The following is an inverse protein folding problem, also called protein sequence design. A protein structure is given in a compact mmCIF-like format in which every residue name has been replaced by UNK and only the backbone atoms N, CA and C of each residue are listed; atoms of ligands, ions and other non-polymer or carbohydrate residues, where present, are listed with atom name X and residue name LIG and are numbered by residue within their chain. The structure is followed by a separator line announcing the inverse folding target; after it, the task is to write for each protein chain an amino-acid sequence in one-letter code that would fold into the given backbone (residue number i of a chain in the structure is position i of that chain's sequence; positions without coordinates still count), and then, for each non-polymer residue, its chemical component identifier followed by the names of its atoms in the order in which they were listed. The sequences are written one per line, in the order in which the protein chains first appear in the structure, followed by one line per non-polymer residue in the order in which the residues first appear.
data_IF_963643667179
#
_entry.id   IF_963643667179
#
_cell.length_a   1.000
_cell.length_b   1.000
_cell.length_c   1.000
_cell.angle_alpha   90.00
_cell.angle_beta   90.00
_cell.angle_gamma   90.00
#
_symmetry.space_group_name_H-M   'P 1'
#
loop_
_entity.id
_entity.type
_entity.pdbx_description
1 polymer ?
#
# COMPACT_ATOMS: atom_id res chain seq x y z
N UNK A 1 8.12 -2.30 -25.49
CA UNK A 1 8.74 -3.83 -26.29
C UNK A 1 8.41 -4.63 -25.30
N UNK A 2 7.72 -5.59 -25.72
CA UNK A 2 6.97 -6.90 -25.50
C UNK A 2 7.91 -7.58 -24.36
N UNK A 3 7.25 -7.83 -23.26
CA UNK A 3 8.31 -8.70 -22.45
C UNK A 3 7.60 -9.83 -21.83
N UNK A 4 6.16 -10.26 -22.47
CA UNK A 4 5.24 -10.92 -22.67
C UNK A 4 5.36 -12.20 -23.13
N UNK A 5 6.70 -12.53 -23.69
CA UNK A 5 6.27 -13.73 -24.35
C UNK A 5 7.60 -14.98 -24.19
N UNK A 6 8.35 -14.48 -22.96
CA UNK A 6 9.51 -15.36 -23.05
C UNK A 6 9.21 -16.49 -22.15
N UNK A 7 8.14 -16.76 -21.21
CA UNK A 7 7.87 -18.18 -20.46
C UNK A 7 6.78 -19.10 -21.46
N UNK A 8 7.55 -19.02 -22.24
CA UNK A 8 6.31 -20.32 -23.48
C UNK A 8 7.71 -21.33 -23.68
N UNK A 9 8.94 -20.77 -23.17
CA UNK A 9 9.71 -22.09 -22.43
C UNK A 9 9.48 -22.48 -21.30
N UNK A 10 9.05 -24.46 -21.34
CA UNK A 10 9.06 -25.29 -20.57
C UNK A 10 10.60 -24.91 -19.95
N UNK A 11 10.83 -23.95 -18.79
CA UNK A 11 11.89 -24.08 -18.42
C UNK A 11 12.09 -25.96 -17.88
N UNK A 12 12.35 -26.61 -18.21
CA UNK A 12 13.11 -28.31 -17.33
C UNK A 12 12.86 -27.65 -16.10
N UNK A 13 11.70 -27.24 -14.98
CA UNK A 13 12.28 -27.63 -13.76
C UNK A 13 12.16 -28.65 -13.68
N UNK A 14 13.71 -29.05 -12.95
CA UNK A 14 13.44 -30.55 -12.45
C UNK A 14 13.32 -30.04 -10.80
N UNK A 15 12.54 -31.79 -9.79
CA UNK A 15 12.16 -31.54 -9.01
C UNK A 15 13.33 -31.66 -7.49
N UNK A 16 13.71 -30.46 -6.48
CA UNK A 16 14.41 -30.37 -5.78
C UNK A 16 14.95 -32.01 -5.13
N UNK A 17 13.49 -32.36 -4.76
CA UNK A 17 13.83 -33.86 -4.40
C UNK A 17 13.98 -35.09 -5.19
N UNK A 18 13.84 -35.01 -6.35
CA UNK A 18 14.12 -35.79 -7.64
C UNK A 18 14.52 -35.26 -8.52
N UNK A 19 15.55 -34.80 -8.81
CA UNK A 19 16.27 -34.08 -10.03
C UNK A 19 16.56 -34.41 -11.22
N UNK A 20 16.13 -35.92 -10.97
CA UNK A 20 15.82 -36.87 -12.74
C UNK A 20 14.66 -36.32 -13.20
N UNK A 21 13.50 -35.82 -11.88
CA UNK A 21 12.42 -35.89 -12.88
C UNK A 21 11.38 -34.13 -13.06
N UNK A 22 10.73 -34.09 -13.78
CA UNK A 22 10.35 -32.97 -14.13
C UNK A 22 9.32 -32.39 -12.98
N UNK A 23 9.48 -31.18 -12.85
CA UNK A 23 8.12 -30.74 -12.34
C UNK A 23 6.56 -30.96 -12.90
N UNK A 24 5.85 -30.83 -11.87
CA UNK A 24 4.78 -30.89 -12.19
C UNK A 24 3.18 -30.46 -11.97
N UNK A 25 3.89 -30.12 -10.21
CA UNK A 25 2.58 -29.32 -9.56
C UNK A 25 3.29 -28.21 -8.81
N UNK A 26 2.39 -27.88 -8.27
CA UNK A 26 3.34 -27.08 -7.15
C UNK A 26 1.76 -26.48 -6.05
N UNK A 27 2.00 -26.17 -4.82
CA UNK A 27 1.43 -25.91 -3.79
C UNK A 27 0.53 -24.94 -3.23
N UNK A 28 -0.46 -23.85 -3.71
CA UNK A 28 -0.79 -22.81 -3.42
C UNK A 28 -0.77 -22.27 -1.70
N UNK A 29 -0.95 -23.03 -0.94
CA UNK A 29 -1.58 -23.54 0.63
C UNK A 29 -0.78 -22.14 1.41
N UNK A 30 -1.26 -21.84 1.89
CA UNK A 30 -0.48 -20.62 2.75
C UNK A 30 0.49 -21.01 3.71
N UNK A 31 0.04 -21.88 4.16
CA UNK A 31 0.73 -22.54 5.14
C UNK A 31 2.00 -23.72 5.35
N UNK A 32 1.81 -24.05 3.86
CA UNK A 32 2.98 -24.96 3.21
C UNK A 32 4.11 -24.50 3.74
N UNK A 33 5.00 -25.63 4.39
CA UNK A 33 6.04 -25.76 5.10
C UNK A 33 7.23 -26.37 3.95
N UNK A 34 6.55 -27.52 3.19
CA UNK A 34 7.49 -28.33 1.89
C UNK A 34 7.31 -27.44 1.14
N UNK A 35 8.85 -28.38 0.06
CA UNK A 35 9.04 -27.63 -1.46
C UNK A 35 7.49 -27.05 -2.31
N UNK A 36 7.17 -26.36 -2.41
CA UNK A 36 5.87 -25.37 -3.11
C UNK A 36 6.08 -26.16 -4.46
N UNK A 37 6.95 -26.37 -4.95
CA UNK A 37 6.87 -27.03 -6.44
C UNK A 37 7.77 -28.22 -6.30
N UNK A 38 7.06 -29.41 -6.99
CA UNK A 38 7.37 -30.76 -6.95
C UNK A 38 7.05 -31.38 -8.29
N UNK A 39 7.07 -32.92 -8.05
CA UNK A 39 7.05 -33.97 -9.23
C UNK A 39 5.71 -34.54 -8.81
N UNK A 40 5.77 -35.73 -9.38
CA UNK A 40 4.26 -36.70 -9.33
C UNK A 40 4.94 -37.45 -8.20
N UNK A 41 5.93 -37.91 -8.15
CA UNK A 41 6.84 -38.90 -6.78
C UNK A 41 6.58 -38.26 -5.60
N UNK A 42 6.80 -36.87 -5.51
CA UNK A 42 6.86 -35.95 -4.32
C UNK A 42 5.34 -36.04 -3.72
N UNK A 43 4.96 -35.98 -5.17
CA UNK A 43 2.77 -35.73 -4.33
C UNK A 43 2.39 -37.21 -4.08
N UNK A 44 2.63 -38.75 -4.23
CA UNK A 44 2.78 -39.49 -4.19
C UNK A 44 3.37 -40.22 -3.07
N UNK A 45 4.58 -39.56 -2.38
CA UNK A 45 5.00 -40.07 -1.13
C UNK A 45 4.27 -38.68 0.01
N UNK A 46 2.93 -39.11 0.13
CA UNK A 46 2.20 -37.60 0.46
C UNK A 46 2.75 -36.98 1.61
N UNK A 47 4.15 -36.12 1.17
CA UNK A 47 4.55 -34.71 1.20
C UNK A 47 3.51 -33.85 1.23
N UNK A 48 2.35 -33.43 0.43
CA UNK A 48 1.17 -32.46 0.17
C UNK A 48 0.16 -33.41 0.53
N UNK A 49 -0.32 -34.53 0.99
CA UNK A 49 -1.59 -35.09 1.03
C UNK A 49 -1.98 -34.89 2.11
N UNK A 50 -1.80 -33.82 3.11
CA UNK A 50 -2.52 -33.58 4.15
C UNK A 50 -3.27 -31.95 3.29
N UNK A 51 -2.84 -31.34 2.20
CA UNK A 51 -3.67 -30.69 1.43
C UNK A 51 -4.26 -30.71 0.69
N UNK A 52 -5.53 -30.10 0.96
CA UNK A 52 -6.75 -30.14 -0.41
C UNK A 52 -6.25 -30.23 -1.82
N UNK A 53 -6.96 -31.64 -2.46
CA UNK A 53 -6.85 -31.54 -3.45
C UNK A 53 -6.81 -29.74 -4.78
N UNK A 54 -7.83 -28.95 -3.93
CA UNK A 54 -7.76 -27.67 -4.64
C UNK A 54 -6.45 -26.89 -4.62
N UNK A 55 -5.60 -27.27 -3.42
CA UNK A 55 -4.75 -26.41 -3.00
C UNK A 55 -3.30 -26.60 -3.61
N UNK A 56 -3.06 -27.89 -4.83
CA UNK A 56 -2.28 -29.00 -5.27
C UNK A 56 -2.77 -28.68 -6.74
N UNK A 57 -1.83 -27.25 -7.59
CA UNK A 57 -2.40 -27.13 -8.73
C UNK A 57 -1.41 -27.80 -9.78
N UNK A 58 -1.63 -27.76 -11.02
CA UNK A 58 -1.14 -27.92 -12.21
C UNK A 58 0.07 -26.85 -12.55
N UNK A 59 1.60 -27.42 -12.73
CA UNK A 59 2.87 -26.42 -12.91
C UNK A 59 2.16 -25.00 -13.71
N UNK A 60 1.19 -25.66 -14.73
CA UNK A 60 1.18 -24.97 -15.93
C UNK A 60 -0.01 -23.74 -14.95
N UNK A 61 -0.50 -23.67 -13.99
CA UNK A 61 -1.25 -22.82 -13.93
C UNK A 61 -0.44 -21.37 -12.91
N UNK A 62 1.04 -22.34 -12.38
CA UNK A 62 1.96 -21.28 -11.72
C UNK A 62 1.77 -19.76 -12.18
N UNK A 63 2.26 -19.85 -13.61
CA UNK A 63 2.38 -18.39 -14.55
C UNK A 63 1.12 -17.80 -14.22
N UNK A 64 0.41 -18.03 -14.32
CA UNK A 64 -0.92 -17.13 -14.23
C UNK A 64 -1.51 -17.01 -13.45
N UNK A 65 -0.83 -17.72 -11.91
CA UNK A 65 -1.15 -16.88 -10.81
C UNK A 65 -0.04 -16.14 -10.13
N UNK A 66 1.03 -16.14 -10.90
CA UNK A 66 1.78 -15.62 -10.37
C UNK A 66 2.35 -14.07 -10.81
N UNK A 67 1.46 -13.88 -12.37
CA UNK A 67 1.10 -12.90 -12.71
C UNK A 67 -0.43 -12.08 -11.82
N UNK A 68 -1.13 -12.97 -11.21
CA UNK A 68 -2.12 -12.28 -10.48
C UNK A 68 -1.37 -11.97 -8.96
N UNK A 69 -1.19 -12.63 -8.80
CA UNK A 69 -0.60 -12.61 -7.38
C UNK A 69 0.69 -10.93 -7.17
N UNK A 70 1.37 -10.89 -8.65
CA UNK A 70 1.99 -10.09 -8.78
C UNK A 70 1.11 -8.50 -8.83
N UNK A 71 0.24 -8.19 -9.31
CA UNK A 71 -0.95 -6.89 -9.63
C UNK A 71 -1.13 -6.35 -8.10
N UNK A 72 -1.29 -7.67 -6.92
CA UNK A 72 -1.62 -6.62 -5.71
C UNK A 72 -0.84 -6.14 -5.33
N UNK A 73 0.59 -5.92 -4.99
CA UNK A 73 1.56 -5.23 -4.97
C UNK A 73 1.35 -3.74 -5.64
N UNK A 74 1.53 -3.72 -7.05
CA UNK A 74 1.48 -2.73 -7.77
C UNK A 74 0.15 -2.10 -7.44
N UNK A 75 -1.40 -2.30 -7.67
CA UNK A 75 -2.52 -1.90 -7.21
C UNK A 75 -2.36 -1.21 -5.68
N UNK A 76 -1.61 -1.85 -5.01
CA UNK A 76 -1.66 -1.04 -3.50
C UNK A 76 -0.60 0.18 -3.60
N UNK A 77 0.43 -0.17 -4.28
CA UNK A 77 1.66 1.09 -4.67
C UNK A 77 0.52 2.02 -5.47
N UNK A 78 -0.23 1.74 -6.37
CA UNK A 78 -0.47 3.01 -7.00
C UNK A 78 -1.81 3.80 -6.06
N UNK A 79 -2.72 2.75 -5.34
CA UNK A 79 -3.31 3.40 -4.52
C UNK A 79 -2.86 4.45 -3.74
N UNK A 80 -1.83 4.00 -2.70
CA UNK A 80 -1.10 4.86 -1.89
C UNK A 80 -0.36 6.01 -2.60
N UNK A 81 -0.32 6.19 -3.70
CA UNK A 81 0.46 6.68 -4.52
C UNK A 81 -0.74 8.19 -4.62
N UNK A 82 -1.57 7.58 -5.46
CA UNK A 82 -2.64 8.30 -5.31
C UNK A 82 -3.78 9.15 -3.78
N UNK A 83 -3.73 8.43 -2.93
CA UNK A 83 -3.74 9.38 -1.46
C UNK A 83 -3.28 10.29 -1.03
N UNK A 84 -1.80 9.48 -1.37
CA UNK A 84 -0.27 10.61 -0.90
C UNK A 84 -0.69 11.83 -1.64
N UNK A 85 -0.57 11.92 -2.90
CA UNK A 85 -1.04 13.12 -3.78
C UNK A 85 -2.08 14.06 -3.42
N UNK A 86 -3.22 13.43 -3.76
CA UNK A 86 -4.74 13.74 -2.74
C UNK A 86 -4.45 14.96 -1.56
N UNK A 87 -3.71 14.20 -0.57
CA UNK A 87 -3.54 14.39 0.96
C UNK A 87 -2.44 15.89 0.62
N UNK A 88 -1.88 15.96 -0.23
CA UNK A 88 -0.35 16.91 -0.83
C UNK A 88 -1.14 17.96 -0.88
N UNK A 89 -2.27 17.81 -2.32
CA UNK A 89 -2.96 18.80 -2.93
C UNK A 89 -4.07 19.71 -1.62
N UNK A 90 -4.57 18.73 -0.69
CA UNK A 90 -5.45 19.05 0.08
C UNK A 90 -4.70 20.14 1.29
N UNK A 91 -2.92 19.70 1.35
CA UNK A 91 -2.52 20.76 2.48
C UNK A 91 -2.06 21.97 1.74
N UNK A 92 -1.73 22.04 0.19
CA UNK A 92 -1.50 23.22 -0.46
C UNK A 92 -2.71 24.01 -0.37
N UNK A 93 -3.76 23.58 -0.67
CA UNK A 93 -5.22 24.53 -0.64
C UNK A 93 -5.13 24.62 0.53
N UNK A 94 -5.19 24.20 1.58
CA UNK A 94 -5.29 24.71 3.03
C UNK A 94 -4.14 25.97 3.48
N UNK A 95 -2.45 25.46 3.06
CA UNK A 95 -2.28 26.60 2.75
C UNK A 95 -2.52 28.14 2.51
N UNK A 96 -2.62 27.70 1.36
CA UNK A 96 -3.33 28.86 0.29
C UNK A 96 -4.56 29.82 0.73
N UNK A 97 -5.47 28.79 1.77
CA UNK A 97 -6.78 29.42 2.43
C UNK A 97 -5.97 30.58 3.56
N UNK A 98 -5.53 29.96 4.18
CA UNK A 98 -4.27 30.13 5.65
C UNK A 98 -4.11 31.96 5.25
N UNK A 99 -3.06 31.46 3.74
CA UNK A 99 -2.06 32.91 3.55
C UNK A 99 -3.10 33.61 3.02
N UNK A 100 -4.51 33.32 2.23
CA UNK A 100 -5.35 34.29 2.04
C UNK A 100 -6.31 34.87 3.33
N UNK A 101 -6.67 34.25 4.12
CA UNK A 101 -7.30 34.58 5.07
C UNK A 101 -6.82 35.45 6.09
N UNK A 102 -5.26 35.37 6.72
CA UNK A 102 -4.43 35.52 7.38
C UNK A 102 -3.42 36.46 6.73
N UNK A 103 -3.32 37.34 6.02
CA UNK A 103 -2.38 37.86 4.74
C UNK A 103 -2.89 39.45 5.07
N UNK A 104 -2.31 40.39 5.02
CA UNK A 104 -2.64 41.74 5.10
C UNK A 104 -3.06 41.83 6.62
N UNK A 105 -3.45 41.34 7.34
CA UNK A 105 -4.00 41.90 8.89
C UNK A 105 -3.26 42.33 9.46
N UNK A 106 -2.27 42.40 9.79
CA UNK A 106 -1.11 43.32 10.11
C UNK A 106 -1.39 44.62 9.79
N UNK A 107 -1.61 44.57 8.30
CA UNK A 107 -1.42 45.94 7.16
C UNK A 107 -2.55 46.71 7.72
N UNK A 108 -3.95 46.23 7.78
CA UNK A 108 -5.30 46.72 7.70
C UNK A 108 -5.28 47.10 9.26
N UNK A 109 -4.90 46.12 10.39
CA UNK A 109 -5.59 46.45 11.59
C UNK A 109 -4.94 47.99 12.15
N UNK A 110 -3.98 48.51 11.47
CA UNK A 110 -3.35 49.94 11.44
C UNK A 110 -3.91 50.83 11.06
N UNK A 111 -5.69 50.72 10.23
CA UNK A 111 -6.49 51.72 9.37
C UNK A 111 -7.81 51.27 9.22
N UNK A 112 -8.07 50.60 10.35
CA UNK A 112 -9.28 50.19 10.45
C UNK A 112 -10.31 51.09 11.42
N UNK A 113 -11.63 51.51 11.29
CA UNK A 113 -12.32 52.11 12.12
C UNK A 113 -12.77 51.21 13.29
N UNK A 114 -13.22 51.67 14.09
CA UNK A 114 -13.35 50.74 15.35
C UNK A 114 -13.86 49.78 15.23
N UNK A 115 -15.28 49.72 14.50
CA UNK A 115 -16.32 48.38 13.96
C UNK A 115 -15.57 47.66 13.45
N UNK A 116 -14.48 47.65 12.75
CA UNK A 116 -13.62 46.73 11.33
C UNK A 116 -12.73 46.08 12.52
N UNK A 117 -12.10 47.52 13.32
CA UNK A 117 -11.59 46.50 14.48
C UNK A 117 -12.12 45.26 15.43
N UNK A 118 -13.66 44.90 16.00
CA UNK A 118 -13.76 44.77 16.38
C UNK A 118 -13.87 42.95 15.67
N UNK A 119 -14.57 43.23 13.99
CA UNK A 119 -14.38 41.94 13.15
C UNK A 119 -13.41 41.50 12.94
N UNK A 120 -11.72 42.49 12.96
CA UNK A 120 -10.59 41.42 12.91
C UNK A 120 -10.19 40.86 14.09
N UNK A 121 -10.47 41.67 15.60
CA UNK A 121 -10.49 40.93 16.83
C UNK A 121 -11.15 39.44 16.89
N UNK A 122 -12.38 39.39 16.55
CA UNK A 122 -13.53 38.43 16.34
C UNK A 122 -12.43 37.18 15.09
N UNK A 123 -12.47 37.75 14.19
CA UNK A 123 -11.50 36.95 13.36
C UNK A 123 -10.45 36.24 13.64
N UNK A 124 -9.70 37.06 14.66
CA UNK A 124 -8.28 36.60 15.36
C UNK A 124 -8.60 35.51 16.63
N UNK A 125 -9.23 35.65 17.18
CA UNK A 125 -9.88 34.80 18.21
C UNK A 125 -10.39 33.58 17.66
N UNK A 126 -11.24 33.79 16.49
CA UNK A 126 -12.04 32.65 15.76
C UNK A 126 -10.46 31.97 15.17
N UNK A 127 -9.24 31.93 14.81
CA UNK A 127 -7.90 31.42 14.41
C UNK A 127 -7.52 30.63 15.92
N UNK A 128 -7.33 30.78 16.92
CA UNK A 128 -6.84 30.15 18.06
C UNK A 128 -7.78 29.07 17.88
N UNK A 129 -8.83 28.70 17.80
CA UNK A 129 -10.29 27.81 17.61
C UNK A 129 -10.07 27.14 16.38
N UNK A 130 -9.92 27.78 15.67
CA UNK A 130 -9.55 27.14 14.17
C UNK A 130 -8.15 26.09 14.16
N UNK A 131 -6.66 26.84 14.85
CA UNK A 131 -5.77 26.66 15.08
C UNK A 131 -5.28 25.16 16.01
N UNK A 132 -6.80 25.19 16.73
CA UNK A 132 -6.85 24.08 17.88
C UNK A 132 -7.39 22.56 16.80
N UNK A 133 -8.64 22.89 15.77
CA UNK A 133 -9.26 21.93 15.09
C UNK A 133 -8.39 21.49 13.97
N UNK A 134 -7.41 22.61 13.71
CA UNK A 134 -6.63 21.61 12.38
C UNK A 134 -5.17 20.74 13.19
N UNK A 135 -4.75 21.40 14.57
CA UNK A 135 -3.92 20.59 15.48
C UNK A 135 -4.50 19.21 15.40
N UNK A 136 -5.68 19.20 15.72
CA UNK A 136 -6.15 17.64 16.03
C UNK A 136 -6.19 16.96 14.76
N UNK A 137 -6.71 17.48 13.54
CA UNK A 137 -6.65 17.28 12.52
C UNK A 137 -5.20 16.33 11.78
N UNK A 138 -4.19 17.24 11.84
CA UNK A 138 -2.85 16.99 11.17
C UNK A 138 -2.05 15.87 12.81
N UNK A 139 -2.46 15.82 14.08
CA UNK A 139 -2.08 14.31 15.03
C UNK A 139 -2.88 13.60 14.30
N UNK A 140 -3.82 13.54 13.85
CA UNK A 140 -4.90 12.47 13.10
C UNK A 140 -4.13 11.77 12.22
N UNK A 141 -3.81 12.85 10.89
CA UNK A 141 -3.23 12.06 9.88
C UNK A 141 -1.40 11.62 10.15
N UNK A 142 -0.75 11.98 11.20
CA UNK A 142 0.77 11.23 11.48
C UNK A 142 0.39 9.82 12.63
N UNK A 143 -0.88 9.93 13.16
CA UNK A 143 -1.15 8.82 13.58
C UNK A 143 -1.30 7.68 12.39
N UNK A 144 -2.02 8.09 11.74
CA UNK A 144 -2.32 7.17 10.36
C UNK A 144 -1.23 6.51 9.26
N UNK A 145 -0.03 7.31 9.56
CA UNK A 145 0.96 7.73 8.90
C UNK A 145 2.43 6.87 9.48
N UNK A 146 2.40 6.86 11.20
CA UNK A 146 3.05 5.55 11.99
C UNK A 146 2.19 4.09 11.77
N UNK A 147 0.75 4.44 11.50
CA UNK A 147 0.36 2.84 11.38
C UNK A 147 0.66 2.58 9.79
N UNK A 148 0.86 2.85 8.42
CA UNK A 148 1.29 2.73 7.55
C UNK A 148 2.81 2.16 7.55
N UNK A 149 3.42 3.06 7.95
CA UNK A 149 5.04 2.28 8.88
C UNK A 149 4.88 1.11 9.13
N UNK A 150 4.04 1.10 10.31
CA UNK A 150 3.82 -0.71 11.22
C UNK A 150 3.90 -1.49 10.20
N UNK A 151 2.79 -1.31 9.53
CA UNK A 151 2.26 -2.07 8.27
C UNK A 151 3.42 -2.46 7.25
N UNK A 152 3.99 -1.80 7.28
CA UNK A 152 5.28 -1.85 6.15
C UNK A 152 6.11 -2.88 6.77
N UNK A 153 6.71 -2.41 8.35
CA UNK A 153 7.78 -2.96 8.58
C UNK A 153 6.93 -4.61 9.08
N UNK A 154 6.09 -4.77 9.38
CA UNK A 154 5.37 -6.11 9.57
C UNK A 154 5.75 -6.67 8.74
N UNK A 155 5.68 -6.68 7.34
CA UNK A 155 5.50 -6.99 6.00
C UNK A 155 6.94 -7.21 5.75
N UNK A 156 7.92 -6.26 6.06
CA UNK A 156 9.51 -7.19 6.01
C UNK A 156 9.64 -7.84 6.67
N UNK A 157 9.52 -8.48 7.63
CA UNK A 157 9.85 -9.79 8.58
C UNK A 157 9.33 -10.98 8.00
N UNK A 158 8.20 -11.00 6.78
CA UNK A 158 8.05 -11.99 6.13
C UNK A 158 8.71 -12.52 4.86
N UNK A 159 9.72 -11.69 4.96
CA UNK A 159 10.51 -12.23 3.51
C UNK A 159 12.25 -12.83 4.04
#
# INVERSE_FOLDING_TARGET
MNQDSQFQQSQDFKCKDHPEKPVQFWCKLNNCNENRIFCLNCQKQNKHVQHYDEDVLSIHELHQFLIEKSKLPKGLISECQISFQSTIKSYEKLMSGLSHKFCGLEEKITKLKPYQTQQALDSLISFDEFKNHLNTNILGLLQNQKRFQMIFLLNQNYI
#
